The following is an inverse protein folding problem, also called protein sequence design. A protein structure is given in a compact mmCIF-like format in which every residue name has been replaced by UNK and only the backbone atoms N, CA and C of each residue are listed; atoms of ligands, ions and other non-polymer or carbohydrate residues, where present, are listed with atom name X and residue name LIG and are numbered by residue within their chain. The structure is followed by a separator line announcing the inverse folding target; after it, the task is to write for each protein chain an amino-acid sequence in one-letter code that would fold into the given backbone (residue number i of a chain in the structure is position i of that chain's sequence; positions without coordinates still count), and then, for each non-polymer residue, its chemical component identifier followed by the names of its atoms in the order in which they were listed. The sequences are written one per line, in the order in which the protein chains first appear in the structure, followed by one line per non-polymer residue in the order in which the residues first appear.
data_IF_121230445884
#
_entry.id   IF_121230445884
#
_cell.length_a   1.000
_cell.length_b   1.000
_cell.length_c   1.000
_cell.angle_alpha   90.00
_cell.angle_beta   90.00
_cell.angle_gamma   90.00
#
_symmetry.space_group_name_H-M   'P 1'
#
loop_
_entity.id
_entity.type
_entity.pdbx_description
1 polymer ?
#
# COMPACT_ATOMS: atom_id res chain seq x y z
N UNK A 1 31.83 70.98 1.30
CA UNK A 1 33.28 71.48 2.44
C UNK A 1 32.79 71.25 3.66
N UNK A 2 33.94 70.37 4.35
CA UNK A 2 33.87 70.00 6.03
C UNK A 2 33.95 68.66 6.74
N UNK A 3 35.25 68.29 6.61
CA UNK A 3 36.07 67.01 7.12
C UNK A 3 35.63 67.75 8.47
N UNK A 4 35.65 65.91 9.06
CA UNK A 4 35.91 65.93 10.63
C UNK A 4 36.11 64.07 11.14
N UNK A 5 37.75 63.61 10.63
CA UNK A 5 37.60 62.36 11.28
C UNK A 5 37.19 62.31 12.81
N UNK A 6 36.80 61.17 13.29
CA UNK A 6 37.90 60.74 14.64
C UNK A 6 37.02 59.15 14.65
N UNK A 7 38.27 58.20 15.21
CA UNK A 7 38.73 56.92 16.24
C UNK A 7 37.40 56.28 16.40
N UNK A 8 37.82 55.20 15.92
CA UNK A 8 37.63 54.07 16.31
C UNK A 8 37.71 53.72 17.53
N UNK A 9 36.64 52.85 17.96
CA UNK A 9 36.49 51.80 19.58
C UNK A 9 36.02 50.75 18.83
N UNK A 10 36.59 49.58 18.54
CA UNK A 10 36.70 47.94 18.82
C UNK A 10 35.61 47.76 20.35
N UNK A 11 34.39 46.86 19.66
CA UNK A 11 33.35 46.48 20.69
C UNK A 11 33.70 44.94 20.17
N UNK A 12 34.27 44.46 20.77
CA UNK A 12 34.17 42.90 20.73
C UNK A 12 32.94 42.08 21.55
N UNK A 13 31.79 42.03 20.88
CA UNK A 13 30.80 41.49 21.74
C UNK A 13 30.63 40.18 20.73
N UNK A 14 31.30 38.80 22.06
CA UNK A 14 30.73 37.55 21.11
C UNK A 14 29.61 37.43 21.91
N UNK A 15 28.75 36.42 20.79
CA UNK A 15 27.71 35.70 21.13
C UNK A 15 28.34 33.98 20.51
N UNK A 16 28.52 33.36 21.14
CA UNK A 16 28.19 31.86 20.82
C UNK A 16 26.99 31.68 20.36
N UNK A 17 26.97 31.25 19.03
CA UNK A 17 26.10 30.44 18.20
C UNK A 17 25.95 28.83 19.16
N UNK A 18 25.24 28.56 19.46
CA UNK A 18 25.48 27.23 20.00
C UNK A 18 25.01 26.38 18.65
N UNK A 19 25.69 25.16 18.83
CA UNK A 19 26.38 24.02 17.76
C UNK A 19 24.46 23.50 18.25
N UNK A 20 23.52 23.84 17.12
CA UNK A 20 21.98 23.02 17.09
C UNK A 20 23.10 21.77 17.10
N UNK A 21 23.23 21.07 18.18
CA UNK A 21 23.08 19.59 18.28
C UNK A 21 21.77 19.27 17.57
N UNK A 22 21.85 18.88 16.27
CA UNK A 22 20.52 18.06 16.01
C UNK A 22 19.90 16.41 16.58
N UNK A 23 19.45 17.06 17.37
CA UNK A 23 18.70 15.69 18.12
C UNK A 23 17.99 14.71 17.29
N UNK A 24 18.58 13.39 16.91
CA UNK A 24 17.81 12.96 15.68
C UNK A 24 16.51 12.50 16.92
N UNK A 25 15.43 12.83 16.34
CA UNK A 25 14.06 12.79 16.71
C UNK A 25 14.17 11.44 15.89
N UNK A 26 14.14 9.97 16.70
CA UNK A 26 13.38 8.85 16.79
C UNK A 26 12.21 9.01 16.63
N UNK A 27 11.32 9.55 15.32
CA UNK A 27 10.45 9.11 14.97
C UNK A 27 10.02 7.81 14.65
N UNK A 28 9.58 7.16 15.91
CA UNK A 28 8.32 5.89 16.17
C UNK A 28 7.98 5.97 14.80
N UNK A 29 8.21 5.63 13.41
CA UNK A 29 7.73 5.36 12.67
C UNK A 29 6.94 4.19 12.96
N UNK A 30 5.34 3.92 13.32
CA UNK A 30 5.00 2.99 13.68
C UNK A 30 5.35 2.19 12.14
N UNK A 31 6.12 0.87 12.66
CA UNK A 31 5.51 -0.05 11.36
C UNK A 31 4.21 -0.40 11.48
N UNK A 32 3.94 -0.36 10.03
CA UNK A 32 2.64 -0.48 9.42
C UNK A 32 2.37 -1.76 10.29
N UNK A 33 1.26 -2.37 10.63
CA UNK A 33 0.17 -3.28 10.84
C UNK A 33 0.91 -4.48 10.27
N UNK A 34 2.08 -4.92 10.39
CA UNK A 34 2.61 -6.38 9.74
C UNK A 34 2.01 -7.41 9.80
N UNK A 35 0.81 -7.79 8.98
CA UNK A 35 0.37 -9.52 9.07
C UNK A 35 1.56 -10.51 8.59
N UNK A 36 2.94 -10.72 8.61
CA UNK A 36 3.61 -11.28 7.90
C UNK A 36 3.62 -11.20 5.86
N UNK A 37 4.17 -11.74 5.49
CA UNK A 37 3.96 -12.54 4.00
C UNK A 37 2.63 -12.35 3.96
N UNK A 38 2.67 -12.53 2.68
CA UNK A 38 1.43 -13.10 2.04
C UNK A 38 0.88 -13.86 0.84
N UNK A 39 -0.13 -15.15 0.24
CA UNK A 39 -0.35 -15.67 -0.75
C UNK A 39 -1.53 -14.71 -1.15
N UNK A 40 -0.89 -14.70 -2.39
CA UNK A 40 -2.20 -14.03 -3.35
C UNK A 40 -2.90 -15.35 -4.53
N UNK A 41 -3.62 -15.40 -4.64
CA UNK A 41 -4.65 -16.26 -5.54
C UNK A 41 -5.28 -15.67 -6.76
N UNK A 42 -5.27 -15.50 -7.32
CA UNK A 42 -6.06 -15.13 -9.26
C UNK A 42 -6.99 -15.88 -9.03
N UNK A 43 -8.25 -15.65 -8.60
CA UNK A 43 -9.44 -16.55 -8.71
C UNK A 43 -10.47 -16.64 -10.25
N UNK A 44 -9.74 -16.97 -11.09
CA UNK A 44 -10.07 -17.56 -12.45
C UNK A 44 -10.76 -18.41 -13.03
N UNK A 45 -11.99 -18.59 -13.12
CA UNK A 45 -12.71 -19.85 -13.41
C UNK A 45 -12.48 -20.31 -15.29
N UNK A 46 -11.24 -21.10 -15.15
CA UNK A 46 -11.07 -21.60 -16.32
C UNK A 46 -10.97 -23.18 -16.44
N UNK A 47 -11.19 -23.58 -15.62
CA UNK A 47 -10.94 -25.16 -15.69
C UNK A 47 -9.47 -25.95 -15.47
N UNK A 48 -8.67 -25.12 -15.31
CA UNK A 48 -7.21 -25.14 -14.17
C UNK A 48 -7.16 -25.22 -13.45
N UNK A 49 -6.49 -25.49 -12.28
CA UNK A 49 -6.25 -24.78 -11.09
C UNK A 49 -5.70 -22.85 -10.94
N UNK A 50 -6.32 -22.25 -10.03
CA UNK A 50 -5.95 -21.07 -10.08
C UNK A 50 -4.45 -20.90 -10.09
N UNK A 51 -4.15 -19.60 -10.45
CA UNK A 51 -2.57 -19.31 -10.03
C UNK A 51 -1.94 -18.39 -8.44
N UNK A 52 -1.03 -18.87 -8.00
CA UNK A 52 -1.04 -18.34 -6.95
C UNK A 52 0.31 -17.84 -6.92
N UNK A 53 0.88 -16.72 -6.11
CA UNK A 53 2.24 -16.08 -5.74
C UNK A 53 1.98 -15.65 -4.37
N UNK A 54 3.71 -15.51 -3.44
CA UNK A 54 3.56 -14.90 -2.14
C UNK A 54 3.84 -13.26 -2.62
N UNK A 55 3.35 -12.44 -1.48
CA UNK A 55 3.95 -11.42 -1.40
C UNK A 55 4.80 -11.44 0.24
N UNK A 56 5.90 -11.08 -0.08
CA UNK A 56 6.84 -11.01 0.94
C UNK A 56 6.21 -10.13 2.23
N UNK A 57 7.21 -9.66 2.90
CA UNK A 57 6.41 -8.92 4.46
C UNK A 57 6.18 -7.56 3.72
N UNK A 58 7.47 -6.58 2.83
CA UNK A 58 7.42 -5.55 2.70
C UNK A 58 6.27 -5.03 1.44
N UNK A 59 6.13 -6.21 0.57
CA UNK A 59 4.81 -5.87 -0.40
C UNK A 59 3.40 -6.47 0.54
N UNK A 60 3.06 -7.08 1.21
CA UNK A 60 2.03 -7.07 2.02
C UNK A 60 1.92 -6.40 2.76
N UNK A 61 3.11 -5.61 4.03
CA UNK A 61 2.80 -4.20 4.07
C UNK A 61 2.19 -3.19 3.36
N UNK A 62 2.55 -2.80 2.28
CA UNK A 62 2.68 -1.86 1.06
C UNK A 62 1.14 -2.16 0.95
N UNK A 63 0.62 -3.10 0.48
CA UNK A 63 -0.77 -3.91 0.28
C UNK A 63 -1.99 -3.07 1.81
N UNK A 64 -1.70 -3.53 2.64
CA UNK A 64 -2.19 -2.84 3.84
C UNK A 64 -1.94 -1.69 4.29
N UNK A 65 -1.32 -0.73 3.85
CA UNK A 65 -1.55 0.71 3.74
C UNK A 65 -2.28 1.36 2.79
N UNK A 66 -2.04 0.75 1.47
CA UNK A 66 -3.22 1.10 -0.04
C UNK A 66 -4.37 0.57 0.52
N UNK A 67 -4.64 -0.39 1.25
CA UNK A 67 -6.04 -0.99 1.87
C UNK A 67 -6.46 0.03 2.79
N UNK A 68 -5.96 0.25 3.87
CA UNK A 68 -6.00 1.31 5.32
C UNK A 68 -6.75 2.37 4.66
N UNK A 69 -6.10 3.19 3.53
CA UNK A 69 -6.27 4.08 2.80
C UNK A 69 -7.53 4.43 2.26
N UNK A 70 -8.02 2.96 2.11
CA UNK A 70 -9.57 3.17 1.38
C UNK A 70 -10.70 3.73 1.91
N UNK A 71 -12.02 4.25 1.36
CA UNK A 71 -13.07 4.22 2.06
C UNK A 71 -13.64 3.29 2.67
N UNK A 72 -14.25 3.67 3.84
CA UNK A 72 -15.25 2.16 4.78
C UNK A 72 -16.72 2.16 3.32
N UNK A 73 -16.72 1.08 2.83
CA UNK A 73 -18.08 0.75 2.22
C UNK A 73 -18.59 -0.38 2.67
N UNK A 74 -20.34 -0.50 2.15
CA UNK A 74 -21.02 -1.66 2.69
C UNK A 74 -20.23 -2.60 1.37
N UNK A 75 -20.21 -3.78 2.36
CA UNK A 75 -19.16 -5.43 1.73
C UNK A 75 -20.86 -5.23 0.46
N UNK A 76 -19.99 -5.38 -0.53
CA UNK A 76 -20.82 -6.32 -2.22
C UNK A 76 -21.40 -7.73 -1.71
N UNK A 77 -22.18 -8.33 -2.29
CA UNK A 77 -21.82 -9.87 -2.27
C UNK A 77 -21.00 -10.41 -3.58
N UNK A 78 -20.16 -11.19 -3.52
CA UNK A 78 -19.34 -11.90 -4.06
C UNK A 78 -19.39 -12.14 -5.74
N UNK A 79 -18.26 -11.92 -6.70
CA UNK A 79 -19.00 -11.36 -8.46
C UNK A 79 -18.28 -12.82 -9.16
N UNK A 80 -19.52 -12.65 -10.48
CA UNK A 80 -18.90 -13.61 -11.43
C UNK A 80 -19.05 -14.97 -11.34
N UNK A 81 -19.92 -15.61 -12.48
CA UNK A 81 -19.93 -17.02 -12.35
C UNK A 81 -18.86 -17.57 -13.52
N UNK A 82 -18.69 -17.04 -14.06
CA UNK A 82 -17.20 -17.13 -15.44
C UNK A 82 -16.26 -16.08 -15.25
N UNK A 83 -15.13 -16.60 -15.70
CA UNK A 83 -14.06 -15.26 -15.85
C UNK A 83 -13.16 -15.14 -14.86
N UNK A 84 -12.44 -13.66 -14.59
CA UNK A 84 -12.16 -13.31 -13.57
C UNK A 84 -13.04 -13.45 -12.19
N UNK A 85 -12.87 -13.21 -11.20
CA UNK A 85 -13.77 -13.52 -9.77
C UNK A 85 -13.32 -12.30 -9.35
N UNK A 86 -11.77 -12.77 -8.40
CA UNK A 86 -11.49 -12.09 -7.83
C UNK A 86 -9.97 -12.27 -7.60
N UNK A 87 -8.97 -11.01 -6.92
CA UNK A 87 -7.38 -11.96 -6.21
C UNK A 87 -8.57 -11.88 -4.76
N UNK A 88 -7.65 -13.17 -4.00
CA UNK A 88 -7.38 -13.32 -3.06
C UNK A 88 -6.40 -13.31 -2.21
N UNK A 89 -6.15 -12.38 -1.24
CA UNK A 89 -4.73 -12.31 -0.10
C UNK A 89 -5.34 -13.13 0.86
N UNK A 90 -4.37 -14.17 1.15
CA UNK A 90 -4.07 -14.67 2.76
C UNK A 90 -2.86 -14.60 2.97
N UNK A 91 -3.21 -13.64 4.55
CA UNK A 91 -2.38 -13.15 5.10
C UNK A 91 -1.70 -14.51 5.92
N UNK A 92 -0.39 -14.55 6.21
CA UNK A 92 0.05 -15.28 7.27
C UNK A 92 -0.42 -15.45 9.21
N UNK A 93 -0.58 -14.35 9.56
CA UNK A 93 -1.77 -14.46 10.59
C UNK A 93 -3.76 -15.10 10.47
N UNK A 94 -3.83 -15.44 8.92
CA UNK A 94 -4.93 -16.52 8.67
C UNK A 94 -5.91 -15.55 8.38
N UNK A 95 -5.94 -13.90 8.29
CA UNK A 95 -6.99 -12.99 7.82
C UNK A 95 -6.84 -13.19 6.27
N UNK A 96 -7.40 -12.38 5.41
CA UNK A 96 -7.97 -12.60 4.31
C UNK A 96 -8.41 -11.75 3.58
N UNK A 97 -8.32 -10.70 2.89
CA UNK A 97 -8.70 -10.12 1.75
C UNK A 97 -9.43 -10.41 0.63
N UNK A 98 -10.42 -10.25 0.30
CA UNK A 98 -10.84 -10.18 -1.20
C UNK A 98 -10.96 -9.06 -2.04
N UNK A 99 -10.87 -9.23 -2.95
CA UNK A 99 -10.33 -7.96 -3.78
C UNK A 99 -10.88 -7.75 -5.34
N UNK A 100 -12.07 -7.08 -6.12
CA UNK A 100 -12.98 -7.65 -6.76
C UNK A 100 -13.39 -6.03 -7.45
N UNK A 101 -13.81 -6.08 -8.59
CA UNK A 101 -15.15 -5.00 -9.10
C UNK A 101 -14.94 -3.21 -8.05
N UNK A 102 -13.62 -2.73 -7.90
CA UNK A 102 -13.72 -1.70 -7.43
C UNK A 102 -14.25 -2.06 -5.83
N UNK A 103 -14.19 -2.94 -4.82
CA UNK A 103 -14.01 -3.23 -3.65
C UNK A 103 -13.14 -3.65 -3.03
N UNK A 104 -12.83 -3.77 -2.17
CA UNK A 104 -11.87 -5.58 -1.45
C UNK A 104 -12.71 -5.22 0.21
N UNK A 105 -13.21 -7.02 0.38
CA UNK A 105 -13.58 -7.27 1.80
C UNK A 105 -12.57 -7.91 2.42
N UNK A 106 -12.85 -7.74 3.54
CA UNK A 106 -12.21 -8.05 4.58
C UNK A 106 -13.39 -9.14 5.74
N UNK A 107 -13.19 -10.52 5.77
CA UNK A 107 -13.51 -11.14 6.65
C UNK A 107 -13.20 -11.13 7.90
N UNK A 108 -14.01 -10.55 8.88
CA UNK A 108 -14.00 -10.56 10.57
C UNK A 108 -15.03 -11.08 11.25
N UNK A 109 -14.55 -11.13 13.12
CA UNK A 109 -15.14 -11.83 13.90
C UNK A 109 -16.78 -11.17 13.85
N UNK A 110 -16.60 -9.90 13.30
CA UNK A 110 -17.89 -8.99 13.72
C UNK A 110 -18.70 -8.95 12.57
N UNK A 111 -18.36 -9.62 11.25
CA UNK A 111 -19.25 -9.51 10.22
C UNK A 111 -17.69 -9.05 8.82
N UNK A 112 -18.20 -8.65 7.75
CA UNK A 112 -17.54 -8.82 6.50
C UNK A 112 -17.50 -7.28 6.68
N UNK A 113 -15.75 -6.81 6.50
CA UNK A 113 -15.35 -5.28 6.17
C UNK A 113 -15.33 -4.90 4.72
N UNK A 114 -16.06 -4.34 4.37
CA UNK A 114 -16.05 -3.13 2.78
C UNK A 114 -15.07 -2.35 3.22
N UNK A 115 -14.37 -2.31 1.65
CA UNK A 115 -13.98 -0.98 1.19
C UNK A 115 -13.71 -0.84 -0.01
N UNK A 116 -13.74 0.82 -0.28
CA UNK A 116 -14.16 0.84 -1.43
C UNK A 116 -13.28 1.78 -2.28
N UNK A 117 -12.77 0.71 -3.40
CA UNK A 117 -11.20 0.76 -4.07
C UNK A 117 -11.93 1.49 -6.17
N UNK A 118 -12.55 2.35 -6.07
CA UNK A 118 -13.30 2.20 -7.55
C UNK A 118 -12.37 2.49 -9.00
N UNK A 119 -10.94 3.29 -8.21
CA UNK A 119 -10.14 3.20 -9.71
C UNK A 119 -9.18 1.50 -9.61
N UNK A 120 -9.78 0.63 -8.68
CA UNK A 120 -9.48 -0.60 -8.32
C UNK A 120 -7.90 -0.74 -8.37
N UNK A 121 -7.27 -0.04 -7.86
CA UNK A 121 -5.56 0.23 -7.60
C UNK A 121 -5.34 -0.82 -7.24
N UNK A 122 -5.95 -1.82 -6.13
CA UNK A 122 -5.35 -2.43 -4.98
C UNK A 122 -5.24 -3.91 -6.23
N UNK A 123 -6.38 -4.26 -7.39
CA UNK A 123 -6.63 -5.08 -8.30
C UNK A 123 -5.24 -4.68 -9.12
N UNK A 124 -5.31 -3.90 -9.46
CA UNK A 124 -4.10 -3.34 -10.62
C UNK A 124 -2.55 -3.66 -9.89
N UNK A 125 -2.36 -3.05 -8.64
CA UNK A 125 -1.29 -3.27 -8.02
C UNK A 125 -0.96 -5.08 -7.87
N UNK A 126 -2.09 -5.41 -7.39
CA UNK A 126 -1.64 -7.02 -7.40
C UNK A 126 -1.43 -7.60 -8.53
N UNK A 127 -1.94 -7.46 -9.52
CA UNK A 127 -1.34 -7.93 -11.30
C UNK A 127 0.26 -7.88 -11.37
N UNK A 128 0.36 -6.45 -10.83
CA UNK A 128 2.05 -5.70 -10.88
C UNK A 128 2.83 -6.94 -10.10
N UNK A 129 2.19 -7.48 -9.16
CA UNK A 129 3.14 -8.26 -8.22
C UNK A 129 3.24 -9.79 -8.74
N UNK A 130 2.06 -10.23 -9.68
CA UNK A 130 1.91 -11.51 -9.90
C UNK A 130 3.06 -11.77 -11.29
N UNK A 131 3.59 -10.54 -11.82
CA UNK A 131 4.66 -10.46 -13.20
C UNK A 131 5.63 -11.32 -13.35
N UNK A 132 5.75 -12.30 -14.03
CA UNK A 132 6.67 -13.47 -13.66
C UNK A 132 6.89 -14.47 -13.06
N UNK A 133 5.60 -14.86 -12.55
CA UNK A 133 5.11 -16.35 -12.23
C UNK A 133 3.53 -16.60 -12.68
N UNK A 134 3.13 -15.66 -12.99
CA UNK A 134 1.61 -16.23 -13.67
C UNK A 134 2.28 -16.05 -15.27
N UNK A 135 1.25 -16.78 -15.88
CA UNK A 135 1.50 -16.57 -17.29
C UNK A 135 0.95 -15.48 -17.98
N UNK A 136 1.64 -15.01 -18.94
CA UNK A 136 1.58 -13.40 -19.23
C UNK A 136 0.50 -12.87 -20.22
N UNK A 137 0.03 -14.20 -20.67
CA UNK A 137 -1.57 -13.94 -21.64
C UNK A 137 -2.77 -13.97 -20.35
N UNK A 138 -2.76 -15.12 -19.33
CA UNK A 138 -3.69 -15.13 -18.32
C UNK A 138 -3.44 -13.41 -17.96
N UNK A 139 -2.31 -12.59 -17.44
CA UNK A 139 -2.13 -11.39 -16.46
C UNK A 139 -2.90 -10.30 -17.63
N UNK A 140 -2.72 -10.57 -18.81
CA UNK A 140 -2.75 -9.37 -19.47
C UNK A 140 -4.39 -9.49 -19.81
N UNK A 141 -5.08 -10.88 -19.94
CA UNK A 141 -6.62 -10.99 -19.95
C UNK A 141 -7.38 -10.64 -18.99
N UNK A 142 -6.98 -10.30 -17.46
CA UNK A 142 -7.26 -10.46 -16.38
C UNK A 142 -6.68 -8.91 -16.41
N UNK A 143 -6.18 -7.97 -16.44
CA UNK A 143 -5.50 -6.90 -16.75
C UNK A 143 -6.68 -5.92 -17.26
N UNK A 144 -6.92 -6.25 -18.74
CA UNK A 144 -7.76 -6.01 -19.75
C UNK A 144 -9.26 -5.90 -18.86
N UNK A 145 -9.86 -6.73 -18.36
CA UNK A 145 -11.56 -6.98 -17.65
C UNK A 145 -11.15 -5.97 -16.45
N UNK A 146 -9.83 -5.60 -15.67
CA UNK A 146 -9.50 -4.86 -14.39
C UNK A 146 -9.83 -3.53 -15.09
N UNK A 147 -9.40 -3.04 -16.30
CA UNK A 147 -9.17 -1.49 -16.74
C UNK A 147 -10.33 -1.09 -17.29
N UNK A 148 -11.67 -1.92 -17.51
CA UNK A 148 -13.05 -1.38 -18.30
C UNK A 148 -14.21 -0.71 -17.02
#
# INVERSE_FOLDING_TARGET
MGRRAVRIVLLVLGVALAACGWEASGDGTASPPSRGTATVTLDVFSGVPNPTWVLDADQAAEFLSQWDDLSVATPIDYPAILGYRAMVVDFANRSRIWVTNGVAVEDGPDGAFGRSDPERALELWLLDTGTGTVDPALLNSVRVEVSC
#
